data_IF_637462897134
#
_entry.id   IF_637462897134
#
_cell.length_a   1.000
_cell.length_b   1.000
_cell.length_c   1.000
_cell.angle_alpha   90.00
_cell.angle_beta   90.00
_cell.angle_gamma   90.00
#
_symmetry.space_group_name_H-M   'P 1'
#
loop_
_entity.id
_entity.type
_entity.pdbx_description
1 polymer ?
#
# COMPACT_ATOMS: atom_id res chain seq x y z
N UNK A 1 -33.82 -7.25 -1.95
CA UNK A 1 -33.00 -5.78 -0.78
C UNK A 1 -32.14 -5.85 -1.95
N UNK A 2 -31.64 -4.66 -3.05
CA UNK A 2 -30.04 -4.47 -3.61
C UNK A 2 -29.63 -3.65 -2.24
N UNK A 3 -28.55 -3.89 -1.27
CA UNK A 3 -27.68 -2.83 -1.00
C UNK A 3 -26.74 -1.95 -1.69
N UNK A 4 -26.90 -1.00 -1.58
CA UNK A 4 -25.92 0.16 -2.25
C UNK A 4 -24.39 -0.46 -0.88
N UNK A 5 -23.27 -0.25 -1.81
CA UNK A 5 -22.01 -0.12 -1.46
C UNK A 5 -21.41 0.92 -1.93
N UNK A 6 -20.39 1.53 -0.85
CA UNK A 6 -19.83 2.30 -1.31
C UNK A 6 -18.68 2.02 -2.41
N UNK A 7 -18.30 2.57 -3.38
CA UNK A 7 -17.46 2.23 -4.65
C UNK A 7 -15.46 1.82 -4.08
N UNK A 8 -15.61 2.27 -3.57
CA UNK A 8 -14.13 2.58 -2.12
C UNK A 8 -13.68 1.04 -1.77
N UNK A 9 -15.02 0.46 -0.76
CA UNK A 9 -15.75 -1.21 -0.13
C UNK A 9 -15.60 -2.16 -1.42
N UNK A 10 -16.01 -1.73 -2.61
CA UNK A 10 -16.21 -2.84 -3.52
C UNK A 10 -14.13 -2.40 -3.93
N UNK A 11 -13.89 -1.15 -4.20
CA UNK A 11 -12.29 -1.81 -4.71
C UNK A 11 -11.30 -1.86 -3.55
N UNK A 12 -11.45 -1.68 -2.43
CA UNK A 12 -10.84 -2.31 -0.96
C UNK A 12 -10.73 -4.19 -1.21
N UNK A 13 -12.44 -4.74 -1.18
CA UNK A 13 -12.40 -5.72 -1.74
C UNK A 13 -12.27 -6.15 -2.36
N UNK A 14 -12.27 -5.83 -4.08
CA UNK A 14 -11.57 -6.57 -5.11
C UNK A 14 -9.93 -6.42 -4.83
N UNK A 15 -9.02 -5.14 -3.97
CA UNK A 15 -7.55 -5.41 -3.95
C UNK A 15 -7.71 -6.55 -3.23
N UNK A 16 -8.30 -6.58 -2.04
CA UNK A 16 -7.89 -8.44 -1.00
C UNK A 16 -8.26 -9.36 -1.75
N UNK A 17 -9.55 -9.73 -2.54
CA UNK A 17 -9.76 -10.89 -3.64
C UNK A 17 -8.34 -10.97 -4.53
N UNK A 18 -7.88 -10.23 -5.04
CA UNK A 18 -6.62 -10.25 -6.16
C UNK A 18 -5.58 -10.19 -5.77
N UNK A 19 -5.08 -10.30 -4.37
CA UNK A 19 -4.25 -10.44 -3.54
C UNK A 19 -2.89 -9.11 -4.00
N UNK A 20 -3.73 -7.58 -4.23
CA UNK A 20 -3.12 -6.64 -4.81
C UNK A 20 -3.23 -6.27 -2.99
N UNK A 21 -1.84 -6.31 -2.42
CA UNK A 21 -1.86 -5.79 -0.96
C UNK A 21 -2.25 -4.12 -1.41
N UNK A 22 -2.70 -3.96 0.47
CA UNK A 22 -3.63 -2.69 0.50
C UNK A 22 -2.78 -1.48 0.00
N UNK A 23 -3.57 -0.32 -0.43
CA UNK A 23 -3.21 1.09 -0.97
C UNK A 23 -2.55 1.73 -0.37
N UNK A 24 -2.47 1.56 1.25
CA UNK A 24 -2.09 2.28 1.97
C UNK A 24 -1.40 0.84 2.55
N UNK A 25 0.43 1.38 3.07
CA UNK A 25 1.14 0.98 3.95
C UNK A 25 1.43 0.95 5.30
N UNK A 26 0.87 0.35 6.12
CA UNK A 26 0.63 0.28 7.54
C UNK A 26 1.96 0.28 7.85
N UNK A 27 2.59 1.50 8.14
CA UNK A 27 3.93 1.75 8.82
C UNK A 27 4.11 1.16 10.22
N UNK A 28 3.28 0.70 10.89
CA UNK A 28 3.14 0.24 12.26
C UNK A 28 3.33 -1.24 12.20
N UNK A 29 3.22 -1.45 11.20
CA UNK A 29 3.41 -3.04 10.87
C UNK A 29 4.68 -3.52 10.37
N UNK A 30 5.56 -4.22 10.81
CA UNK A 30 7.30 -4.39 10.60
C UNK A 30 6.84 -5.16 9.52
N UNK A 31 5.61 -6.24 9.82
CA UNK A 31 5.52 -7.38 8.66
C UNK A 31 4.95 -6.70 7.10
N UNK A 32 4.40 -5.85 7.23
CA UNK A 32 3.77 -4.92 6.04
C UNK A 32 5.17 -4.02 5.72
N UNK A 33 5.62 -3.58 6.27
CA UNK A 33 6.44 -2.57 5.79
C UNK A 33 7.50 -3.07 5.08
N UNK A 34 8.20 -4.56 5.51
CA UNK A 34 9.10 -6.07 4.95
C UNK A 34 8.83 -6.56 3.81
N UNK A 35 7.20 -6.69 3.78
CA UNK A 35 6.77 -7.27 2.24
C UNK A 35 6.80 -5.97 1.09
N UNK A 36 6.42 -4.78 1.78
CA UNK A 36 6.17 -3.53 0.52
C UNK A 36 8.12 -3.22 0.67
N UNK A 37 8.85 -3.26 1.18
CA UNK A 37 10.09 -3.19 0.90
C UNK A 37 10.81 -4.47 0.55
N UNK A 38 10.69 -5.30 0.07
CA UNK A 38 10.76 -6.22 -0.56
C UNK A 38 9.93 -6.33 -2.15
N UNK A 39 9.16 -5.83 -1.76
CA UNK A 39 7.98 -5.35 -3.60
C UNK A 39 9.02 -3.86 -4.16
N UNK A 40 9.32 -3.54 -3.45
CA UNK A 40 9.84 -2.13 -4.43
C UNK A 40 11.51 -2.22 -4.47
N UNK A 41 11.72 -3.43 -4.12
CA UNK A 41 13.59 -4.01 -4.16
C UNK A 41 13.81 -3.06 -3.57
N UNK A 42 14.07 -2.29 -2.32
CA UNK A 42 14.32 -1.74 -1.25
C UNK A 42 14.60 -2.00 -0.12
N UNK A 43 15.12 -1.26 1.05
CA UNK A 43 15.33 -1.71 2.14
C UNK A 43 14.22 -0.97 3.12
N UNK A 44 13.97 -1.65 4.57
CA UNK A 44 12.99 -1.17 4.89
C UNK A 44 13.01 0.14 5.75
N UNK A 45 14.59 0.81 5.63
CA UNK A 45 14.97 2.08 6.14
C UNK A 45 14.48 3.22 4.78
N UNK A 46 15.11 2.81 3.69
CA UNK A 46 14.50 3.19 2.38
C UNK A 46 13.13 3.60 2.22
N UNK A 47 12.01 3.05 2.27
CA UNK A 47 10.77 3.12 2.69
C UNK A 47 10.15 3.65 3.62
N UNK A 48 10.79 3.54 4.95
CA UNK A 48 10.20 4.41 5.92
C UNK A 48 10.60 5.65 5.94
N UNK A 49 12.09 6.21 5.06
CA UNK A 49 11.92 7.53 4.82
C UNK A 49 11.27 7.88 3.59
N UNK A 50 10.90 7.15 2.97
CA UNK A 50 9.96 7.50 1.58
C UNK A 50 8.45 7.84 2.39
N UNK A 51 8.43 6.69 3.10
CA UNK A 51 6.81 7.03 3.56
C UNK A 51 6.99 8.40 4.45
N UNK A 52 8.06 8.73 4.93
CA UNK A 52 7.71 10.29 5.75
C UNK A 52 7.51 11.07 4.33
N UNK A 53 8.59 11.02 3.55
CA UNK A 53 8.31 12.12 2.26
C UNK A 53 6.67 12.08 1.62
N UNK A 54 6.25 11.14 1.38
CA UNK A 54 5.26 11.10 0.59
C UNK A 54 4.49 10.57 0.86
N UNK A 55 4.11 10.03 2.48
CA UNK A 55 3.01 9.64 3.12
C UNK A 55 2.70 7.94 2.66
N UNK A 56 2.39 7.38 4.08
CA UNK A 56 1.82 5.74 3.38
C UNK A 56 1.49 5.30 2.09
N UNK A 57 1.17 6.14 1.09
CA UNK A 57 0.41 5.77 -0.03
C UNK A 57 1.23 4.87 -1.04
N UNK A 58 0.67 3.73 -1.20
CA UNK A 58 1.75 2.93 -2.22
C UNK A 58 1.68 3.94 -3.36
N UNK A 59 0.50 4.51 -3.57
CA UNK A 59 0.59 5.37 -5.16
C UNK A 59 1.74 6.29 -5.39
N UNK A 60 1.99 6.57 -3.75
CA UNK A 60 2.58 8.03 -3.86
C UNK A 60 3.74 7.34 -3.62
N UNK A 61 4.49 6.20 -2.93
CA UNK A 61 5.76 5.67 -3.41
C UNK A 61 5.86 4.99 -4.15
N UNK A 62 5.40 4.53 -4.98
CA UNK A 62 5.68 3.82 -6.08
C UNK A 62 5.98 5.26 -7.63
N UNK A 63 4.98 6.71 -7.16
CA UNK A 63 5.16 7.27 -8.72
C UNK A 63 6.98 8.40 -8.02
N UNK A 64 7.16 8.31 -6.40
CA UNK A 64 8.32 8.84 -6.22
C UNK A 64 9.21 7.80 -6.21
N UNK A 65 9.33 6.53 -6.23
CA UNK A 65 10.30 5.39 -6.83
C UNK A 65 10.29 5.16 -8.37
N UNK A 66 9.49 6.10 -8.99
CA UNK A 66 9.29 5.77 -10.23
C UNK A 66 9.46 4.25 -10.93
N UNK A 67 9.07 3.31 -10.58
CA UNK A 67 8.86 1.84 -10.08
C UNK A 67 7.20 1.62 -11.07
#
# INVERSE_FOLDING_TARGET
MITLVKVSDVLAATAAASGQPSPVIDATSDTATAYWAARFGISTVELASAIEQVGPSVAALRRYLNK
#
